data_IF_682711069279
#
_entry.id   IF_682711069279
#
_cell.length_a   1.000
_cell.length_b   1.000
_cell.length_c   1.000
_cell.angle_alpha   90.00
_cell.angle_beta   90.00
_cell.angle_gamma   90.00
#
_symmetry.space_group_name_H-M   'P 1'
#
loop_
_entity.id
_entity.type
_entity.pdbx_description
1 polymer ?
#
# COMPACT_ATOMS: atom_id res chain seq x y z
N UNK A 1 -14.76 -6.78 -40.35
CA UNK A 1 -15.47 -6.97 -39.01
C UNK A 1 -17.12 -6.06 -38.99
N UNK A 2 -18.13 -6.94 -38.75
CA UNK A 2 -18.76 -6.94 -38.74
C UNK A 2 -19.39 -5.85 -37.22
N UNK A 3 -20.12 -4.90 -37.59
CA UNK A 3 -20.29 -3.58 -36.79
C UNK A 3 -21.46 -4.16 -35.34
N UNK A 4 -22.27 -5.69 -35.95
CA UNK A 4 -22.45 -6.08 -34.33
C UNK A 4 -21.57 -6.84 -33.78
N UNK A 5 -20.36 -7.64 -33.91
CA UNK A 5 -19.15 -8.83 -33.27
C UNK A 5 -18.80 -6.96 -32.59
N UNK A 6 -18.36 -5.85 -33.13
CA UNK A 6 -17.58 -4.27 -32.59
C UNK A 6 -19.27 -4.19 -31.24
N UNK A 7 -19.99 -4.04 -31.55
CA UNK A 7 -20.86 -3.83 -30.55
C UNK A 7 -20.97 -4.91 -29.21
N UNK A 8 -21.17 -6.21 -29.54
CA UNK A 8 -20.68 -7.25 -28.31
C UNK A 8 -19.39 -7.39 -27.47
N UNK A 9 -18.36 -6.87 -28.15
CA UNK A 9 -16.55 -6.84 -27.45
C UNK A 9 -17.08 -5.30 -26.65
N UNK A 10 -17.66 -4.89 -27.48
CA UNK A 10 -17.75 -3.03 -26.47
C UNK A 10 -18.65 -3.24 -25.25
N UNK A 11 -19.88 -4.16 -25.27
CA UNK A 11 -20.97 -4.87 -24.09
C UNK A 11 -19.88 -5.15 -23.16
N UNK A 12 -19.63 -6.35 -23.65
CA UNK A 12 -17.86 -7.51 -23.03
C UNK A 12 -17.38 -6.76 -22.00
N UNK A 13 -16.86 -5.69 -23.01
CA UNK A 13 -15.21 -4.69 -22.26
C UNK A 13 -16.26 -3.75 -21.33
N UNK A 14 -17.32 -2.99 -21.15
CA UNK A 14 -18.14 -2.35 -20.54
C UNK A 14 -18.71 -3.53 -19.01
N UNK A 15 -19.16 -4.31 -18.93
CA UNK A 15 -19.76 -5.35 -18.31
C UNK A 15 -18.29 -5.75 -17.47
N UNK A 16 -16.71 -6.21 -17.91
CA UNK A 16 -16.04 -6.21 -17.65
C UNK A 16 -15.48 -4.99 -16.61
N UNK A 17 -15.41 -3.62 -17.14
CA UNK A 17 -15.21 -2.53 -16.34
C UNK A 17 -16.70 -2.20 -15.09
N UNK A 18 -17.68 -3.02 -15.21
CA UNK A 18 -18.76 -2.61 -14.44
C UNK A 18 -18.33 -3.59 -13.33
N UNK A 19 -17.63 -5.06 -13.60
CA UNK A 19 -17.71 -6.25 -12.27
C UNK A 19 -16.46 -5.88 -11.79
N UNK A 20 -15.08 -5.03 -12.56
CA UNK A 20 -14.24 -4.78 -11.61
C UNK A 20 -14.27 -3.72 -10.44
N UNK A 21 -15.25 -2.68 -11.17
CA UNK A 21 -15.87 -1.63 -10.52
C UNK A 21 -16.56 -1.84 -9.49
N UNK A 22 -17.31 -2.97 -9.41
CA UNK A 22 -17.97 -3.30 -8.10
C UNK A 22 -17.05 -4.36 -7.25
N UNK A 23 -16.25 -5.03 -7.35
CA UNK A 23 -15.10 -5.98 -6.75
C UNK A 23 -14.14 -4.76 -5.69
N UNK A 24 -13.96 -3.30 -6.36
CA UNK A 24 -13.35 -2.53 -5.75
C UNK A 24 -13.56 -1.83 -4.38
N UNK A 25 -15.23 -1.48 -5.33
CA UNK A 25 -16.37 -1.03 -3.93
C UNK A 25 -16.63 -1.95 -2.66
N UNK A 26 -15.98 -3.63 -3.19
CA UNK A 26 -16.58 -4.22 -1.79
C UNK A 26 -15.11 -4.33 -1.49
N UNK A 27 -14.06 -4.53 -1.88
CA UNK A 27 -12.85 -4.29 -1.51
C UNK A 27 -12.70 -2.90 -0.13
N UNK A 28 -13.30 -1.90 -0.89
CA UNK A 28 -13.18 -0.79 0.31
C UNK A 28 -13.97 -0.56 1.45
N UNK A 29 -15.48 -1.34 1.24
CA UNK A 29 -16.25 -1.27 2.12
C UNK A 29 -15.49 -2.03 3.43
N UNK A 30 -15.06 -3.81 2.89
CA UNK A 30 -14.55 -4.66 3.69
C UNK A 30 -12.77 -3.93 4.62
N UNK A 31 -12.46 -3.58 4.21
CA UNK A 31 -11.31 -2.57 4.28
C UNK A 31 -11.23 -1.76 5.88
N UNK A 32 -12.20 -0.71 4.87
CA UNK A 32 -12.94 0.43 6.26
C UNK A 32 -13.55 -0.51 7.14
N UNK A 33 -14.50 -1.71 7.01
CA UNK A 33 -15.07 -2.55 8.58
C UNK A 33 -14.20 -3.08 9.31
N UNK A 34 -12.88 -3.47 8.77
CA UNK A 34 -11.71 -3.79 9.64
C UNK A 34 -11.18 -2.80 10.06
N UNK A 35 -10.53 -1.92 9.74
CA UNK A 35 -10.07 -0.13 10.02
C UNK A 35 -10.75 0.15 11.26
N UNK A 36 -11.82 0.87 11.25
CA UNK A 36 -12.90 1.06 12.36
C UNK A 36 -12.99 0.59 13.56
N UNK A 37 -12.61 -0.53 13.75
CA UNK A 37 -12.73 -1.27 15.24
C UNK A 37 -11.56 -1.26 15.88
N UNK A 38 -10.23 -0.24 15.76
CA UNK A 38 -9.21 -0.46 16.10
C UNK A 38 -8.72 0.39 16.75
N UNK A 39 -9.56 1.55 17.44
CA UNK A 39 -8.55 2.88 17.60
C UNK A 39 -8.17 2.79 18.82
N UNK A 40 -8.77 1.30 19.91
CA UNK A 40 -7.78 1.41 20.88
C UNK A 40 -7.40 0.68 21.48
N UNK A 41 -6.63 -0.70 20.55
CA UNK A 41 -6.22 -2.15 20.57
C UNK A 41 -5.50 -2.00 19.52
N UNK A 42 -4.67 -3.37 19.66
CA UNK A 42 -3.34 -3.38 19.04
C UNK A 42 -3.93 -4.08 17.69
N UNK A 43 -2.93 -4.16 16.64
CA UNK A 43 -3.92 -4.55 15.16
C UNK A 43 -2.87 -5.80 15.50
N UNK A 44 -3.93 -6.54 14.41
CA UNK A 44 -4.24 -7.39 14.63
C UNK A 44 -3.38 -8.33 12.92
N UNK A 45 -2.42 -9.07 13.41
CA UNK A 45 -1.70 -10.20 12.48
C UNK A 45 -2.81 -10.37 10.99
N UNK A 46 -3.18 -11.13 11.86
CA UNK A 46 -4.26 -12.04 10.87
C UNK A 46 -5.05 -10.80 9.94
N UNK A 47 -5.79 -9.52 10.21
CA UNK A 47 -5.88 -8.96 9.17
C UNK A 47 -5.18 -7.93 8.64
N UNK A 48 -4.12 -7.44 8.89
CA UNK A 48 -2.64 -7.26 8.09
C UNK A 48 -2.22 -8.14 7.30
N UNK A 49 -2.43 -9.29 7.23
CA UNK A 49 -1.84 -10.33 6.39
C UNK A 49 -3.48 -10.45 5.42
N UNK A 50 -4.44 -10.31 5.58
CA UNK A 50 -5.34 -10.62 4.46
C UNK A 50 -5.53 -9.12 3.64
N UNK A 51 -4.50 -7.94 4.43
CA UNK A 51 -4.71 -6.78 3.56
C UNK A 51 -3.79 -6.61 2.55
N UNK A 52 -2.17 -7.08 3.12
CA UNK A 52 -1.01 -7.01 2.47
C UNK A 52 -1.25 -8.52 1.23
N UNK A 53 -1.84 -9.49 1.54
CA UNK A 53 -1.39 -10.49 0.44
C UNK A 53 -0.56 -11.33 1.59
N UNK A 54 -0.42 -12.37 2.27
CA UNK A 54 0.59 -12.81 2.42
C UNK A 54 1.24 -13.54 1.41
N UNK A 55 2.64 -13.72 0.82
CA UNK A 55 3.26 -14.63 0.01
C UNK A 55 4.17 -15.92 0.23
N UNK A 56 4.60 -15.78 1.58
CA UNK A 56 5.06 -16.39 2.28
C UNK A 56 5.38 -16.51 3.52
N UNK A 57 6.78 -17.46 4.23
CA UNK A 57 7.17 -16.75 5.23
C UNK A 57 9.16 -17.68 5.56
N UNK A 58 9.74 -16.68 6.39
CA UNK A 58 11.08 -17.29 6.17
C UNK A 58 11.28 -17.20 7.51
N UNK A 59 12.38 -17.78 8.46
CA UNK A 59 12.43 -18.05 9.35
C UNK A 59 13.89 -17.13 9.53
N UNK A 60 14.05 -16.04 10.36
CA UNK A 60 15.11 -15.62 11.21
C UNK A 60 15.83 -15.55 11.92
N UNK A 61 16.03 -16.87 12.55
CA UNK A 61 16.26 -17.00 13.96
C UNK A 61 16.01 -15.85 15.16
N UNK A 62 16.91 -15.74 16.16
CA UNK A 62 16.78 -15.23 17.23
C UNK A 62 17.95 -13.67 17.09
N UNK A 63 17.34 -12.41 17.44
CA UNK A 63 17.72 -11.26 17.41
C UNK A 63 17.27 -10.33 17.80
N UNK A 64 18.26 -9.37 18.21
CA UNK A 64 17.49 -8.04 19.40
C UNK A 64 16.42 -7.17 18.50
N UNK A 65 15.10 -6.96 18.84
CA UNK A 65 14.35 -5.85 18.20
C UNK A 65 14.28 -4.63 19.02
N UNK A 66 13.78 -3.59 17.78
CA UNK A 66 13.01 -2.85 19.06
C UNK A 66 11.35 -2.95 19.41
N UNK A 67 11.53 -2.55 20.79
CA UNK A 67 10.00 -2.68 21.30
C UNK A 67 8.99 -1.56 20.82
N UNK A 68 9.71 -0.70 20.35
CA UNK A 68 8.87 0.64 19.39
C UNK A 68 8.52 0.21 18.27
N UNK A 69 9.11 -1.02 17.55
CA UNK A 69 8.40 -1.77 16.23
C UNK A 69 7.21 -2.29 16.30
N UNK A 70 7.51 -2.87 17.63
CA UNK A 70 6.10 -4.42 17.64
C UNK A 70 4.79 -3.50 17.97
N UNK A 71 3.79 -3.43 16.61
CA UNK A 71 2.77 -3.06 16.61
C UNK A 71 0.89 -3.80 16.61
N UNK A 72 1.47 -4.91 16.81
CA UNK A 72 0.17 -5.86 16.98
C UNK A 72 0.94 -6.82 17.49
N UNK A 73 -0.40 -7.63 17.45
CA UNK A 73 -0.42 -9.64 18.03
C UNK A 73 -1.51 -10.07 17.17
N UNK A 74 -0.91 -11.55 16.38
CA UNK A 74 -1.62 -12.76 16.18
C UNK A 74 -3.47 -12.85 17.04
N UNK A 75 -3.11 -13.28 18.44
CA UNK A 75 -3.87 -13.64 18.76
C UNK A 75 -4.85 -12.78 20.31
N UNK A 76 -4.17 -11.69 20.49
CA UNK A 76 -4.37 -11.00 21.98
C UNK A 76 -4.75 -9.44 21.68
N UNK A 77 -5.38 -9.54 20.12
CA UNK A 77 -5.44 -7.65 20.19
C UNK A 77 -6.10 -6.84 21.43
N UNK A 78 -7.19 -7.71 22.13
CA UNK A 78 -8.04 -7.16 23.39
C UNK A 78 -7.48 -7.24 24.55
N UNK A 79 -6.42 -7.73 24.57
CA UNK A 79 -5.63 -8.08 25.87
C UNK A 79 -4.92 -6.55 26.02
N UNK A 80 -4.65 -6.32 25.30
CA UNK A 80 -3.50 -4.78 25.50
C UNK A 80 -4.08 -3.84 24.55
N UNK A 81 -3.79 -2.79 24.93
CA UNK A 81 -3.88 -1.65 24.17
C UNK A 81 -2.73 -1.40 23.26
N UNK A 82 -2.49 -0.14 22.50
CA UNK A 82 -1.83 0.00 21.40
C UNK A 82 -0.19 -0.01 22.24
N UNK A 83 0.06 0.68 23.42
CA UNK A 83 1.55 0.18 23.83
C UNK A 83 1.43 -0.59 24.68
N UNK A 84 1.25 -1.73 24.69
CA UNK A 84 0.95 -3.05 25.21
C UNK A 84 0.55 -3.40 26.70
N UNK A 85 0.01 -2.35 27.29
CA UNK A 85 -0.57 -2.10 28.98
C UNK A 85 -1.62 -3.18 28.81
N UNK A 86 -1.54 -3.91 29.74
CA UNK A 86 -3.03 -4.73 29.83
C UNK A 86 -4.40 -4.19 30.32
N UNK A 87 -4.79 -4.55 29.60
CA UNK A 87 -6.26 -4.13 29.48
C UNK A 87 -7.28 -4.95 30.46
N UNK A 88 -6.76 -6.63 30.99
CA UNK A 88 -7.61 -7.34 31.38
C UNK A 88 -7.53 -7.64 33.02
N UNK A 89 -7.71 -7.61 33.81
CA UNK A 89 -7.50 -7.57 35.15
C UNK A 89 -6.99 -8.78 35.21
N UNK A 90 -7.49 -9.73 34.81
CA UNK A 90 -6.94 -11.13 35.03
C UNK A 90 -5.33 -11.47 34.12
N UNK A 91 -5.25 -10.68 33.87
CA UNK A 91 -3.31 -11.00 33.18
C UNK A 91 -2.65 -10.67 34.61
N UNK A 92 -2.85 -9.93 35.56
CA UNK A 92 -2.37 -9.21 36.49
C UNK A 92 -1.40 -10.55 37.41
N UNK A 93 -1.68 -11.55 37.85
CA UNK A 93 -0.74 -12.87 38.44
C UNK A 93 0.72 -12.84 37.23
N UNK A 94 -0.02 -13.41 36.21
CA UNK A 94 1.40 -13.65 35.04
C UNK A 94 2.02 -12.16 34.51
N UNK A 95 1.41 -11.12 34.68
CA UNK A 95 2.69 -10.14 34.14
C UNK A 95 3.39 -9.66 35.76
N UNK A 96 3.27 -9.56 36.76
CA UNK A 96 3.62 -9.21 38.00
C UNK A 96 5.07 -10.31 38.23
N UNK A 97 4.38 -11.70 37.74
CA UNK A 97 5.63 -12.53 37.68
C UNK A 97 6.43 -12.58 36.90
N UNK A 98 6.50 -12.37 36.11
CA UNK A 98 7.50 -11.62 34.71
C UNK A 98 8.21 -10.72 34.94
N UNK A 99 7.02 -9.61 35.88
CA UNK A 99 8.23 -8.30 36.05
C UNK A 99 9.55 -8.61 37.43
N UNK A 100 8.81 -9.33 38.29
CA UNK A 100 9.80 -9.92 39.35
C UNK A 100 10.97 -10.94 38.49
N UNK A 101 10.98 -11.72 37.97
CA UNK A 101 11.80 -12.40 37.24
C UNK A 101 12.97 -10.94 36.30
N UNK A 102 12.49 -10.45 35.90
CA UNK A 102 12.90 -9.16 35.08
C UNK A 102 13.68 -8.45 35.88
N UNK A 103 13.51 -8.03 37.01
CA UNK A 103 13.87 -7.10 37.87
C UNK A 103 14.97 -7.60 38.60
N UNK A 104 14.69 -9.42 38.99
CA UNK A 104 15.69 -9.56 39.46
C UNK A 104 17.32 -10.22 38.57
N UNK A 105 16.95 -9.75 37.41
CA UNK A 105 18.07 -9.71 36.31
C UNK A 105 18.25 -11.21 35.98
N UNK A 106 16.73 -12.34 35.86
CA UNK A 106 16.71 -13.54 35.24
C UNK A 106 16.17 -13.66 33.71
N UNK A 107 17.36 -14.00 33.17
CA UNK A 107 17.14 -14.59 31.36
C UNK A 107 16.02 -15.27 31.04
N UNK A 108 15.31 -14.32 30.56
CA UNK A 108 14.19 -14.47 29.81
C UNK A 108 14.26 -15.67 28.56
N UNK A 109 12.79 -16.75 28.14
CA UNK A 109 13.10 -16.57 26.55
C UNK A 109 13.12 -15.75 25.29
N UNK A 110 13.70 -16.00 24.50
CA UNK A 110 13.16 -15.18 23.48
C UNK A 110 11.60 -15.26 23.27
N UNK A 111 11.01 -13.71 22.91
CA UNK A 111 9.88 -13.78 22.27
C UNK A 111 9.36 -14.42 21.10
N UNK A 112 8.19 -15.02 20.52
CA UNK A 112 7.66 -15.36 19.24
C UNK A 112 7.38 -13.96 18.29
N UNK A 113 7.44 -14.07 17.23
CA UNK A 113 6.58 -12.58 16.41
C UNK A 113 7.00 -12.41 14.83
N UNK A 114 5.86 -12.36 14.27
CA UNK A 114 5.64 -12.15 12.70
C UNK A 114 6.72 -10.65 12.55
N UNK A 115 7.66 -10.70 11.46
CA UNK A 115 8.56 -9.62 11.13
C UNK A 115 7.65 -9.33 9.85
N UNK A 116 6.83 -8.13 9.49
CA UNK A 116 6.11 -7.37 8.26
C UNK A 116 6.65 -6.18 7.78
N UNK A 117 7.78 -6.00 6.82
CA UNK A 117 8.43 -4.97 6.75
C UNK A 117 9.27 -4.34 7.29
N UNK A 118 9.10 -3.35 8.34
CA UNK A 118 9.51 -3.04 9.38
C UNK A 118 8.97 -3.34 10.72
N UNK A 119 7.86 -4.09 10.51
CA UNK A 119 6.96 -3.90 11.85
C UNK A 119 7.26 -5.55 12.11
N UNK A 120 6.80 -5.31 13.64
CA UNK A 120 6.30 -6.72 14.52
C UNK A 120 4.78 -7.22 15.11
N UNK A 121 4.78 -8.08 14.80
CA UNK A 121 3.40 -8.78 15.90
C UNK A 121 3.84 -9.98 16.85
N UNK A 122 3.11 -9.73 17.82
CA UNK A 122 3.85 -10.84 18.79
C UNK A 122 2.93 -12.19 18.72
N UNK A 123 3.73 -12.81 18.32
CA UNK A 123 2.78 -14.05 18.72
C UNK A 123 2.82 -14.99 19.66
N UNK A 124 3.97 -14.97 20.38
CA UNK A 124 4.20 -15.17 21.76
C UNK A 124 4.72 -14.11 22.64
N UNK A 125 4.35 -14.21 23.96
CA UNK A 125 5.71 -13.42 24.78
C UNK A 125 4.99 -12.18 25.22
N UNK A 126 3.40 -11.91 25.03
CA UNK A 126 3.11 -10.44 25.13
C UNK A 126 3.09 -9.71 26.59
N UNK A 127 3.09 -10.90 27.55
CA UNK A 127 3.43 -10.57 28.83
C UNK A 127 4.96 -10.20 29.30
N UNK A 128 6.04 -9.98 28.30
CA UNK A 128 7.24 -9.89 28.16
C UNK A 128 7.69 -8.46 27.71
N UNK A 129 6.87 -8.70 26.46
CA UNK A 129 6.73 -6.89 25.73
C UNK A 129 6.45 -6.00 26.28
N UNK A 130 4.91 -6.58 27.51
CA UNK A 130 4.12 -5.46 28.20
C UNK A 130 5.03 -4.63 29.35
N UNK A 131 5.94 -5.80 30.13
CA UNK A 131 6.80 -5.50 31.32
C UNK A 131 8.26 -4.92 30.65
N UNK A 132 8.48 -5.27 29.47
CA UNK A 132 9.63 -4.79 28.89
C UNK A 132 9.33 -3.00 28.81
N UNK A 133 8.28 -2.94 28.16
CA UNK A 133 8.07 -1.64 27.85
C UNK A 133 7.61 -0.65 29.24
N UNK A 134 7.17 -1.62 30.16
CA UNK A 134 7.47 -0.73 31.29
C UNK A 134 8.55 -0.42 32.46
N UNK A 135 9.37 -1.44 32.18
CA UNK A 135 10.80 -1.18 32.37
C UNK A 135 11.49 -0.57 31.73
N UNK A 136 10.74 0.59 30.56
CA UNK A 136 11.59 1.49 29.44
C UNK A 136 13.11 0.69 28.78
N UNK A 137 13.15 -0.67 28.57
CA UNK A 137 13.60 -1.38 27.83
C UNK A 137 13.18 -0.90 26.08
N UNK A 138 14.54 -0.79 25.53
CA UNK A 138 15.18 0.06 24.13
C UNK A 138 14.37 -1.21 23.51
N UNK A 139 14.72 -2.55 23.73
CA UNK A 139 14.73 -3.68 23.14
C UNK A 139 14.56 -4.72 23.51
N UNK A 140 14.03 -6.21 22.89
CA UNK A 140 13.61 -7.29 23.44
C UNK A 140 14.43 -8.25 22.53
N UNK A 141 14.64 -9.54 22.94
CA UNK A 141 15.15 -10.85 22.55
C UNK A 141 14.38 -11.55 21.12
N UNK A 142 13.85 -12.15 20.65
CA UNK A 142 13.05 -12.44 19.76
C UNK A 142 13.50 -13.25 18.63
N UNK A 143 12.45 -14.33 18.82
CA UNK A 143 12.58 -15.08 17.70
C UNK A 143 11.64 -14.64 16.60
N UNK A 144 12.13 -14.33 15.24
CA UNK A 144 11.72 -13.75 13.98
C UNK A 144 11.14 -14.77 13.11
N UNK A 145 9.78 -14.67 12.61
CA UNK A 145 9.46 -15.06 11.05
C UNK A 145 9.51 -14.16 10.22
N UNK A 146 9.72 -13.58 9.49
CA UNK A 146 9.72 -12.72 8.74
C UNK A 146 8.70 -13.19 7.51
N UNK A 147 7.45 -12.28 7.34
CA UNK A 147 6.32 -12.71 6.23
C UNK A 147 6.56 -11.72 4.97
N UNK A 148 6.89 -12.01 4.18
CA UNK A 148 6.62 -11.77 2.63
C UNK A 148 5.27 -11.20 2.26
N UNK A 149 5.20 -10.20 2.11
CA UNK A 149 4.08 -9.71 1.80
C UNK A 149 3.88 -9.00 -0.05
N UNK A 150 2.74 -9.05 -0.88
CA UNK A 150 2.85 -8.30 -2.06
C UNK A 150 2.94 -6.68 -2.23
N UNK A 151 2.47 -6.03 -0.94
CA UNK A 151 2.58 -5.05 -0.55
C UNK A 151 3.45 -4.51 0.49
N UNK A 152 4.64 -3.88 0.22
CA UNK A 152 5.19 -3.53 1.43
C UNK A 152 4.29 -2.47 2.34
N UNK A 153 4.70 -3.08 3.78
CA UNK A 153 4.14 -2.17 5.46
C UNK A 153 5.57 -1.05 5.39
N UNK A 154 5.15 0.52 5.72
CA UNK A 154 5.59 1.26 6.17
C UNK A 154 6.21 0.91 7.85
N UNK A 155 7.00 2.11 8.15
CA UNK A 155 7.25 2.27 9.90
C UNK A 155 6.02 2.54 10.67
N UNK A 156 5.29 3.50 9.94
CA UNK A 156 4.29 4.37 10.92
C UNK A 156 3.21 3.37 10.33
N UNK A 157 2.55 2.19 10.75
CA UNK A 157 1.17 2.08 10.44
C UNK A 157 0.02 2.70 11.56
N UNK A 158 -0.69 3.82 10.34
CA UNK A 158 -1.41 4.43 10.51
C UNK A 158 -3.04 3.76 9.96
N UNK A 159 -3.99 4.00 10.11
CA UNK A 159 -5.45 3.83 9.16
C UNK A 159 -5.04 3.92 7.43
N UNK A 160 -4.83 5.48 7.42
CA UNK A 160 -4.63 5.50 6.29
C UNK A 160 -3.21 4.72 5.68
N UNK A 161 -2.14 4.75 5.93
CA UNK A 161 -1.29 3.52 5.56
C UNK A 161 -1.87 2.09 5.25
N UNK A 162 -2.31 1.45 5.96
CA UNK A 162 -3.21 0.45 6.04
C UNK A 162 -4.04 0.12 4.64
N UNK A 163 -4.99 1.43 5.06
CA UNK A 163 -5.79 2.11 3.51
C UNK A 163 -4.70 1.72 2.05
N UNK A 164 -4.03 2.14 2.24
CA UNK A 164 -2.73 2.64 0.66
C UNK A 164 -2.08 1.12 0.63
N UNK A 165 -1.72 0.65 1.53
CA UNK A 165 -1.11 -0.86 1.55
C UNK A 165 -2.40 -1.63 0.75
N UNK A 166 -3.41 -1.36 1.25
CA UNK A 166 -5.19 -2.69 1.07
C UNK A 166 -4.82 -2.20 -0.70
N UNK A 167 -4.90 -0.95 -1.08
CA UNK A 167 -5.00 -0.63 -2.73
C UNK A 167 -3.85 -1.07 -3.20
N UNK A 168 -2.67 -0.87 -2.97
CA UNK A 168 -1.49 -1.19 -3.72
C UNK A 168 -1.59 -2.84 -3.84
N UNK A 169 -1.84 -3.18 -2.51
CA UNK A 169 -2.11 -4.74 -2.92
C UNK A 169 -3.35 -5.43 -3.97
N UNK A 170 -4.01 -4.58 -3.79
CA UNK A 170 -5.22 -5.09 -4.66
C UNK A 170 -4.78 -4.45 -6.16
N UNK A 171 -4.18 -3.36 -6.30
CA UNK A 171 -3.62 -3.11 -7.57
C UNK A 171 -2.91 -3.99 -8.44
N UNK A 172 -1.89 -4.67 -7.52
CA UNK A 172 -0.63 -5.69 -8.18
C UNK A 172 -1.55 -7.05 -8.39
N UNK A 173 -2.46 -7.31 -7.55
CA UNK A 173 -3.85 -8.29 -7.49
C UNK A 173 -4.32 -8.48 -9.06
N UNK A 174 -4.70 -7.18 -9.21
CA UNK A 174 -5.64 -7.04 -10.71
C UNK A 174 -4.40 -6.87 -11.80
N UNK A 175 -3.27 -6.30 -11.65
CA UNK A 175 -2.22 -6.01 -12.87
C UNK A 175 -1.34 -6.81 -12.90
N UNK A 176 -0.77 -7.81 -12.01
CA UNK A 176 0.20 -8.58 -11.89
C UNK A 176 1.84 -8.09 -12.41
N UNK A 177 1.54 -6.70 -12.00
CA UNK A 177 2.77 -5.67 -12.61
C UNK A 177 3.77 -6.20 -11.91
N UNK A 178 4.33 -6.06 -10.65
CA UNK A 178 5.05 -6.63 -9.85
C UNK A 178 5.90 -7.91 -10.02
N UNK A 179 5.28 -8.75 -11.48
CA UNK A 179 5.33 -9.99 -11.93
C UNK A 179 5.68 -10.20 -13.17
N UNK A 180 5.27 -9.14 -13.87
CA UNK A 180 5.17 -8.51 -15.01
C UNK A 180 6.90 -7.45 -15.53
N UNK A 181 6.83 -6.54 -14.41
CA UNK A 181 8.20 -6.00 -14.45
C UNK A 181 8.34 -5.29 -12.83
N UNK A 182 9.63 -6.48 -12.81
CA UNK A 182 9.90 -6.52 -11.19
C UNK A 182 10.33 -5.47 -11.05
N UNK A 183 11.03 -4.54 -11.47
CA UNK A 183 11.71 -3.37 -10.83
C UNK A 183 10.95 -1.96 -10.71
N UNK A 184 9.37 -1.93 -11.29
CA UNK A 184 8.11 -1.43 -11.40
C UNK A 184 8.16 -1.05 -9.83
N UNK A 185 8.01 0.33 -8.98
CA UNK A 185 7.47 0.54 -7.89
C UNK A 185 6.34 2.07 -7.84
N UNK A 186 5.01 1.46 -7.90
CA UNK A 186 4.44 2.22 -8.01
C UNK A 186 3.24 2.84 -6.71
N UNK A 187 4.70 3.45 -6.26
CA UNK A 187 3.60 4.03 -5.06
C UNK A 187 2.80 5.23 -4.66
N UNK A 188 1.68 5.17 -4.66
CA UNK A 188 0.91 6.41 -4.82
C UNK A 188 0.06 6.90 -3.05
N UNK A 189 0.17 8.39 -2.42
CA UNK A 189 0.52 8.58 -1.52
C UNK A 189 -1.67 8.96 -1.26
N UNK A 190 -2.09 9.20 -2.37
CA UNK A 190 -3.78 9.33 -1.92
C UNK A 190 -4.16 8.58 -2.62
N UNK A 191 -5.31 7.99 -1.28
CA UNK A 191 -6.41 6.30 -1.95
C UNK A 191 -7.41 7.17 -2.79
N UNK A 192 -7.23 6.13 -3.36
CA UNK A 192 -7.95 6.46 -5.11
C UNK A 192 -7.10 6.35 -6.28
N UNK A 193 -6.05 6.62 -6.12
CA UNK A 193 -5.13 6.91 -7.04
C UNK A 193 -5.02 5.42 -7.91
N UNK A 194 -4.64 4.55 -7.63
CA UNK A 194 -4.60 2.95 -7.79
C UNK A 194 -5.59 2.82 -8.73
N UNK A 195 -6.53 3.00 -8.91
CA UNK A 195 -8.32 2.98 -8.93
C UNK A 195 -7.83 3.71 -10.27
N UNK A 196 -7.45 5.12 -10.23
CA UNK A 196 -7.05 5.89 -11.83
C UNK A 196 -6.04 5.56 -12.20
N UNK A 197 -4.95 4.87 -12.10
CA UNK A 197 -4.14 4.45 -12.79
C UNK A 197 -4.74 2.59 -13.28
N UNK A 198 -5.34 2.28 -12.57
CA UNK A 198 -6.18 0.93 -13.34
C UNK A 198 -7.30 1.80 -14.68
N UNK A 199 -7.58 2.58 -14.15
CA UNK A 199 -8.67 2.88 -15.25
C UNK A 199 -7.93 3.50 -16.40
N UNK A 200 -6.68 3.57 -16.60
CA UNK A 200 -6.02 4.06 -17.56
C UNK A 200 -4.99 3.57 -18.40
N UNK A 201 -4.97 1.75 -17.46
CA UNK A 201 -4.33 0.66 -18.39
C UNK A 201 -5.64 0.36 -18.90
N UNK A 202 -6.69 0.34 -18.36
CA UNK A 202 -7.99 -0.08 -18.97
C UNK A 202 -8.47 0.69 -20.38
N UNK A 203 -8.12 2.02 -20.06
CA UNK A 203 -8.19 2.82 -21.59
C UNK A 203 -7.34 2.66 -22.55
N UNK A 204 -6.05 1.93 -22.08
CA UNK A 204 -5.05 1.96 -22.98
C UNK A 204 -5.70 0.20 -24.29
N UNK A 205 -5.58 -0.53 -22.63
CA UNK A 205 -6.36 -2.15 -23.42
C UNK A 205 -7.55 -1.74 -24.80
N UNK A 206 -8.54 -1.02 -24.13
CA UNK A 206 -9.39 -0.37 -25.39
C UNK A 206 -8.94 0.18 -26.41
N UNK A 207 -7.92 1.17 -26.85
CA UNK A 207 -7.50 1.46 -27.55
C UNK A 207 -6.26 0.51 -28.42
N UNK A 208 -5.91 -0.24 -27.50
CA UNK A 208 -5.05 -1.76 -28.33
C UNK A 208 -6.27 -2.55 -29.31
N UNK A 209 -6.86 -2.52 -28.33
CA UNK A 209 -8.13 -3.46 -29.20
C UNK A 209 -8.44 -3.03 -30.53
N UNK A 210 -8.79 -0.83 -30.81
CA UNK A 210 -9.46 -0.63 -31.61
C UNK A 210 -8.14 -0.65 -32.32
N UNK A 211 -6.98 -0.60 -32.62
CA UNK A 211 -5.63 -0.97 -33.31
C UNK A 211 -5.75 -2.28 -34.02
N UNK A 212 -6.01 -3.36 -33.68
CA UNK A 212 -5.52 -4.56 -33.65
C UNK A 212 -7.12 -5.80 -34.06
N UNK A 213 -8.25 -4.61 -34.07
CA UNK A 213 -9.41 -5.10 -34.27
C UNK A 213 -9.77 -6.97 -33.29
N UNK A 214 -9.03 -7.37 -32.46
CA UNK A 214 -9.09 -8.32 -31.61
C UNK A 214 -8.92 -8.31 -29.96
N UNK A 215 -9.56 -9.21 -29.13
CA UNK A 215 -9.64 -9.11 -27.56
C UNK A 215 -7.66 -8.83 -27.14
N UNK A 216 -7.49 -7.75 -26.29
CA UNK A 216 -6.09 -7.85 -25.77
C UNK A 216 -5.94 -8.38 -24.62
N UNK A 217 -5.54 -9.43 -24.12
CA UNK A 217 -5.09 -10.25 -22.90
C UNK A 217 -5.06 -9.12 -21.83
N UNK A 218 -5.35 -9.08 -20.44
CA UNK A 218 -4.78 -7.62 -19.70
C UNK A 218 -3.27 -7.49 -18.80
N UNK A 219 -2.80 -8.87 -19.16
CA UNK A 219 -1.44 -9.02 -18.86
C UNK A 219 -0.77 -8.05 -19.52
N UNK A 220 -1.07 -8.23 -21.08
CA UNK A 220 -0.64 -7.77 -22.31
C UNK A 220 -0.57 -5.90 -22.43
N UNK A 221 -1.97 -5.91 -21.87
CA UNK A 221 -2.30 -4.64 -22.09
C UNK A 221 -1.68 -3.60 -20.44
N UNK A 222 -1.46 -4.30 -19.43
CA UNK A 222 -0.77 -3.71 -18.11
C UNK A 222 1.00 -3.23 -18.80
N UNK A 223 1.59 -4.55 -19.43
CA UNK A 223 2.72 -4.53 -19.85
C UNK A 223 3.25 -2.91 -21.00
N UNK A 224 2.03 -3.32 -21.71
CA UNK A 224 2.18 -2.32 -22.69
C UNK A 224 2.09 -1.05 -22.22
N UNK A 225 1.07 -0.76 -21.45
CA UNK A 225 1.16 0.73 -21.02
C UNK A 225 1.99 0.83 -19.80
N UNK A 226 2.84 0.15 -19.25
CA UNK A 226 3.82 0.86 -18.37
C UNK A 226 4.95 1.43 -19.23
N UNK A 227 5.08 0.59 -20.24
CA UNK A 227 6.18 0.54 -20.60
C UNK A 227 6.39 2.12 -22.13
N UNK A 228 5.03 2.09 -22.92
CA UNK A 228 4.33 2.66 -23.38
C UNK A 228 3.81 4.40 -23.14
N UNK A 229 2.91 4.47 -22.09
CA UNK A 229 2.61 4.99 -21.36
C UNK A 229 3.10 5.96 -20.43
N UNK A 230 3.25 5.21 -19.19
CA UNK A 230 4.13 5.12 -17.78
C UNK A 230 5.18 5.60 -17.97
N UNK A 231 5.99 4.61 -18.60
CA UNK A 231 7.85 5.37 -18.44
C UNK A 231 7.88 6.62 -19.60
N UNK A 232 7.27 6.67 -20.47
CA UNK A 232 7.16 7.96 -21.54
C UNK A 232 6.93 9.42 -20.19
N UNK A 233 6.21 9.11 -19.48
CA UNK A 233 5.50 10.38 -18.89
C UNK A 233 6.46 10.63 -17.62
N UNK A 234 7.26 9.51 -16.91
CA UNK A 234 8.33 9.79 -15.80
C UNK A 234 9.58 10.23 -16.72
N UNK A 235 9.90 10.08 -17.99
CA UNK A 235 11.21 10.25 -18.31
C UNK A 235 10.80 12.35 -18.83
N UNK A 236 9.23 12.59 -19.31
CA UNK A 236 9.02 13.70 -19.37
C UNK A 236 9.18 14.79 -17.94
N UNK A 237 8.50 13.99 -16.53
CA UNK A 237 9.12 14.41 -15.16
C UNK A 237 10.33 14.80 -14.72
N UNK A 238 11.48 14.03 -15.94
CA UNK A 238 12.30 13.85 -14.84
C UNK A 238 13.25 15.05 -15.57
N UNK A 239 12.61 14.81 -17.39
CA UNK A 239 13.07 16.20 -18.01
C UNK A 239 13.64 17.46 -17.44
N UNK A 240 11.78 17.43 -16.98
CA UNK A 240 11.58 19.10 -15.94
C UNK A 240 11.97 18.86 -15.02
N UNK A 241 12.37 18.21 -14.49
CA UNK A 241 12.88 18.34 -12.55
C UNK A 241 11.64 18.61 -11.79
N UNK A 242 10.62 17.87 -12.52
CA UNK A 242 9.45 18.16 -11.68
C UNK A 242 9.27 17.45 -9.93
N UNK A 243 10.20 16.10 -9.91
CA UNK A 243 10.37 15.24 -8.65
C UNK A 243 11.05 16.28 -7.67
N UNK A 244 11.98 16.95 -8.20
CA UNK A 244 13.04 18.26 -7.22
C UNK A 244 12.00 18.84 -6.41
N UNK A 245 11.22 19.62 -6.99
CA UNK A 245 10.59 20.72 -6.51
C UNK A 245 9.26 20.15 -5.82
N UNK A 246 8.61 19.12 -6.66
CA UNK A 246 7.76 18.33 -5.43
C UNK A 246 7.96 17.45 -4.60
N UNK A 247 8.83 17.38 -3.53
CA UNK A 247 9.53 16.08 -3.03
C UNK A 247 8.52 15.63 -2.08
N UNK A 248 7.74 15.58 -1.79
CA UNK A 248 6.12 15.42 -1.28
C UNK A 248 5.54 14.35 -1.60
N UNK A 249 5.80 14.35 -3.63
CA UNK A 249 5.01 13.40 -4.20
C UNK A 249 5.49 12.45 -4.63
N UNK A 250 5.22 11.34 -4.80
CA UNK A 250 5.40 10.10 -5.26
C UNK A 250 5.70 10.37 -6.83
N UNK A 251 6.00 9.27 -7.36
CA UNK A 251 6.05 9.33 -8.94
C UNK A 251 5.03 9.17 -9.30
N UNK A 252 4.18 8.11 -8.51
CA UNK A 252 2.66 7.14 -9.31
C UNK A 252 2.07 8.81 -9.20
N UNK A 253 1.31 9.95 -8.12
CA UNK A 253 1.18 10.77 -7.88
C UNK A 253 1.29 12.00 -9.00
N UNK A 254 2.73 11.81 -9.51
CA UNK A 254 3.24 12.48 -10.61
C UNK A 254 2.71 12.79 -12.00
N UNK A 255 2.53 11.33 -12.30
CA UNK A 255 2.28 10.72 -13.54
C UNK A 255 0.53 11.14 -13.41
N UNK A 256 0.01 10.69 -12.99
CA UNK A 256 -1.75 11.20 -12.64
C UNK A 256 -1.83 12.74 -12.72
N UNK A 257 -1.03 13.41 -12.03
CA UNK A 257 -0.99 15.21 -12.38
C UNK A 257 -0.83 15.12 -13.28
N UNK A 258 0.40 14.99 -14.57
CA UNK A 258 0.46 15.02 -15.60
C UNK A 258 -0.03 14.77 -16.41
N UNK A 259 -1.23 13.26 -16.49
CA UNK A 259 -2.03 13.02 -17.30
C UNK A 259 -3.34 13.73 -16.95
N UNK A 260 -3.82 13.72 -16.00
CA UNK A 260 -4.66 14.87 -16.07
C UNK A 260 -4.24 16.39 -16.74
N UNK A 261 -3.30 16.96 -16.67
CA UNK A 261 -3.33 18.04 -16.99
C UNK A 261 -2.72 18.28 -18.97
N UNK A 262 -2.60 16.85 -19.09
CA UNK A 262 -2.34 17.07 -20.58
C UNK A 262 -3.82 16.63 -20.92
N UNK A 263 -4.53 15.97 -20.84
CA UNK A 263 -6.32 15.81 -20.85
C UNK A 263 -7.14 16.98 -21.02
N UNK A 264 -6.59 17.88 -20.27
CA UNK A 264 -7.10 19.02 -19.51
C UNK A 264 -6.75 19.89 -21.11
N UNK A 265 -5.84 19.76 -21.00
CA UNK A 265 -5.01 21.08 -22.54
C UNK A 265 -5.45 20.62 -23.63
N UNK A 266 -5.84 19.01 -23.96
CA UNK A 266 -5.75 18.45 -25.39
C UNK A 266 -8.05 18.71 -25.05
N UNK A 267 -8.11 18.86 -24.12
CA UNK A 267 -10.22 19.18 -23.97
C UNK A 267 -10.45 20.89 -24.82
N UNK A 268 -9.07 21.47 -24.24
CA UNK A 268 -9.25 22.93 -24.60
C UNK A 268 -8.70 23.57 -25.81
N UNK A 269 -8.42 22.44 -27.17
CA UNK A 269 -8.19 22.73 -27.83
C UNK A 269 -6.82 22.79 -28.60
N UNK A 270 -5.89 22.79 -27.27
CA UNK A 270 -4.23 23.06 -27.80
C UNK A 270 -4.04 21.68 -27.96
N UNK A 271 -2.87 21.78 -29.02
CA UNK A 271 -2.60 20.87 -29.44
C UNK A 271 -1.33 19.98 -28.15
N UNK A 272 -1.84 19.40 -27.25
CA UNK A 272 -1.37 18.69 -26.16
C UNK A 272 -0.36 17.83 -26.28
N UNK A 273 0.81 18.20 -26.45
CA UNK A 273 2.17 17.53 -26.44
C UNK A 273 2.12 17.19 -24.69
N UNK A 274 2.64 16.42 -24.46
CA UNK A 274 3.45 15.72 -22.89
C UNK A 274 4.62 16.14 -22.58
N UNK A 275 4.95 17.13 -23.54
CA UNK A 275 6.01 18.07 -23.19
C UNK A 275 5.50 19.48 -22.78
N UNK A 276 4.21 19.91 -23.18
CA UNK A 276 3.61 20.84 -23.12
C UNK A 276 2.71 20.82 -21.99
N UNK A 277 2.44 19.63 -21.61
CA UNK A 277 1.50 19.45 -20.40
C UNK A 277 3.00 19.33 -19.05
N UNK A 278 4.04 19.13 -19.15
CA UNK A 278 5.13 19.08 -18.36
C UNK A 278 5.42 20.61 -17.67
N UNK A 279 5.63 21.17 -18.94
CA UNK A 279 6.11 22.87 -18.86
C UNK A 279 4.98 23.73 -18.05
N UNK A 280 3.81 23.27 -18.65
CA UNK A 280 2.03 23.87 -17.80
C UNK A 280 2.21 23.35 -16.42
N UNK A 281 1.95 21.94 -15.64
CA UNK A 281 2.60 21.89 -14.36
C UNK A 281 3.41 22.53 -13.45
N UNK A 282 4.68 22.63 -14.63
CA UNK A 282 5.48 23.76 -13.98
C UNK A 282 5.40 24.54 -13.73
N UNK A 283 4.55 25.71 -14.59
CA UNK A 283 4.40 27.00 -14.24
C UNK A 283 3.56 27.09 -12.84
N UNK A 284 2.23 25.99 -12.95
CA UNK A 284 1.19 25.90 -12.24
C UNK A 284 1.94 25.84 -10.61
N UNK A 285 2.73 25.21 -10.47
CA UNK A 285 3.79 24.80 -9.11
C UNK A 285 4.18 25.90 -8.90
N UNK A 286 5.10 26.51 -9.71
CA UNK A 286 5.65 27.90 -9.33
C UNK A 286 4.99 29.06 -8.96
N UNK A 287 3.50 29.07 -9.59
CA UNK A 287 2.96 30.25 -9.17
C UNK A 287 2.18 29.62 -7.57
N UNK A 288 1.62 28.44 -7.11
CA UNK A 288 1.09 28.18 -5.54
C UNK A 288 2.35 28.46 -5.05
N UNK A 289 3.61 27.97 -5.20
CA UNK A 289 4.86 28.76 -4.02
C UNK A 289 5.07 29.95 -4.36
N UNK A 290 4.67 30.74 -4.78
CA UNK A 290 4.90 32.34 -4.66
C UNK A 290 3.85 32.91 -4.23
N UNK A 291 2.26 32.25 -4.21
CA UNK A 291 1.17 32.40 -2.99
C UNK A 291 0.76 31.72 -2.44
N UNK A 292 1.01 31.93 -0.82
CA UNK A 292 0.95 31.05 0.11
C UNK A 292 -0.81 30.84 0.71
N UNK A 293 -0.95 31.81 0.10
CA UNK A 293 -2.33 32.81 0.72
C UNK A 293 -3.97 31.90 0.03
N UNK A 294 -3.76 31.03 -0.61
CA UNK A 294 -5.27 30.40 -1.46
C UNK A 294 -4.89 28.50 -1.20
#
# INVERSE_FOLDING_TARGET
MDDESAGLITDRLNAQFGFDSSRRHAFWADARAVLTGHARTLLSFNEVMRIARMEGQVERGVQEIPLSSIKGSEGRVKDFDPSFLPLNPRLRERWVGIETLMLQGKAMPPIEVYKVGELYFVKDGHHRVSVARHLDQETITANVIEVKTRAPLGRDIDEQELLRTAEYANFLELTELDKLRPSARLECRELGNYDLMFDHILGHRYFMFLERGQEVPLSEAVASWYDSVYRPVMEVLQKHQIRQRLPNWTEADLYLALTRRWLELAADGHEGSLEGAGASLMHETESHMQDPRR
#
